data_IF_383881421909
#
_entry.id   IF_383881421909
#
_cell.length_a   1.000
_cell.length_b   1.000
_cell.length_c   1.000
_cell.angle_alpha   90.00
_cell.angle_beta   90.00
_cell.angle_gamma   90.00
#
_symmetry.space_group_name_H-M   'P 1'
#
loop_
_entity.id
_entity.type
_entity.pdbx_description
1 polymer ?
#
# COMPACT_ATOMS: atom_id res chain seq x y z
N UNK A 1 -46.30 -16.05 -41.57
CA UNK A 1 -46.69 -14.97 -40.54
C UNK A 1 -47.39 -16.49 -39.71
N UNK A 2 -46.68 -16.85 -38.22
CA UNK A 2 -47.26 -18.06 -37.54
C UNK A 2 -47.47 -17.13 -36.28
N UNK A 3 -48.21 -17.16 -35.65
CA UNK A 3 -48.53 -16.49 -34.04
C UNK A 3 -48.18 -17.83 -32.92
N UNK A 4 -47.06 -18.20 -32.68
CA UNK A 4 -46.68 -18.73 -31.75
C UNK A 4 -46.86 -17.96 -30.29
N UNK A 5 -48.15 -17.61 -30.16
CA UNK A 5 -48.42 -17.18 -28.55
C UNK A 5 -48.12 -17.80 -27.32
N UNK A 6 -46.51 -17.22 -27.05
CA UNK A 6 -46.09 -17.69 -25.85
C UNK A 6 -46.77 -17.71 -24.96
N UNK A 7 -47.45 -18.95 -25.13
CA UNK A 7 -48.04 -19.47 -23.09
C UNK A 7 -47.17 -19.33 -21.88
N UNK A 8 -47.27 -18.29 -20.97
CA UNK A 8 -46.42 -18.12 -20.06
C UNK A 8 -46.26 -19.37 -19.15
N UNK A 9 -45.19 -19.40 -18.46
CA UNK A 9 -45.12 -20.49 -17.67
C UNK A 9 -45.46 -21.05 -16.97
N UNK A 10 -46.72 -19.77 -15.90
CA UNK A 10 -47.16 -20.42 -15.08
C UNK A 10 -48.95 -20.41 -15.66
N UNK A 11 -49.08 -20.35 -16.78
CA UNK A 11 -50.61 -20.95 -17.22
C UNK A 11 -50.50 -22.29 -17.77
N UNK A 12 -49.14 -23.37 -18.19
CA UNK A 12 -49.33 -24.14 -18.51
C UNK A 12 -48.76 -25.20 -16.45
N UNK A 13 -48.50 -24.43 -16.04
CA UNK A 13 -48.52 -25.11 -14.65
C UNK A 13 -49.92 -24.90 -13.87
N UNK A 14 -50.84 -23.92 -14.01
CA UNK A 14 -52.21 -23.80 -13.77
C UNK A 14 -52.89 -24.94 -14.32
N UNK A 15 -52.90 -25.15 -15.68
CA UNK A 15 -53.55 -26.49 -16.31
C UNK A 15 -53.06 -27.99 -15.90
N UNK A 16 -51.64 -27.76 -15.74
CA UNK A 16 -51.66 -29.13 -15.07
C UNK A 16 -51.86 -29.58 -13.46
N UNK A 17 -51.72 -28.38 -12.70
CA UNK A 17 -52.65 -28.50 -11.41
C UNK A 17 -54.36 -28.73 -11.68
N UNK A 18 -54.82 -27.98 -13.12
CA UNK A 18 -56.26 -28.46 -12.32
C UNK A 18 -56.82 -29.85 -13.23
N UNK A 19 -56.04 -30.42 -14.27
CA UNK A 19 -56.33 -31.38 -14.33
C UNK A 19 -55.99 -33.08 -13.69
N UNK A 20 -54.83 -32.81 -12.62
CA UNK A 20 -54.18 -33.32 -11.67
C UNK A 20 -55.66 -33.69 -11.11
N UNK A 21 -56.10 -32.14 -10.28
CA UNK A 21 -57.34 -32.19 -9.55
C UNK A 21 -58.71 -32.34 -9.77
N UNK A 22 -58.69 -32.24 -11.10
CA UNK A 22 -60.15 -32.91 -11.69
C UNK A 22 -60.06 -34.78 -12.06
N UNK A 23 -58.95 -35.18 -12.25
CA UNK A 23 -58.89 -36.61 -11.98
C UNK A 23 -58.84 -36.80 -10.78
N UNK A 24 -58.01 -36.81 -10.04
CA UNK A 24 -58.11 -36.83 -7.95
C UNK A 24 -59.63 -37.03 -7.72
N UNK A 25 -60.57 -35.95 -8.35
CA UNK A 25 -61.81 -35.67 -7.67
C UNK A 25 -62.83 -37.19 -8.17
N UNK A 26 -62.58 -37.11 -10.01
CA UNK A 26 -63.58 -37.91 -10.36
C UNK A 26 -63.20 -39.50 -9.90
N UNK A 27 -61.76 -39.95 -9.21
CA UNK A 27 -61.41 -41.22 -9.02
C UNK A 27 -62.04 -41.52 -7.27
N UNK A 28 -62.36 -40.22 -6.72
CA UNK A 28 -62.57 -39.91 -5.44
C UNK A 28 -64.00 -40.44 -5.24
N UNK A 29 -64.95 -39.77 -6.60
CA UNK A 29 -66.56 -40.31 -6.96
C UNK A 29 -66.41 -41.35 -6.99
N UNK A 30 -66.00 -41.91 -8.48
CA UNK A 30 -66.03 -43.25 -8.52
C UNK A 30 -65.61 -44.53 -7.74
N UNK A 31 -64.85 -43.80 -6.52
CA UNK A 31 -64.80 -45.17 -5.40
C UNK A 31 -65.49 -44.69 -4.55
N UNK A 32 -65.97 -43.61 -4.34
CA UNK A 32 -67.31 -43.43 -3.23
C UNK A 32 -68.86 -43.98 -3.70
N UNK A 33 -68.82 -44.03 -4.80
CA UNK A 33 -69.98 -45.01 -5.54
C UNK A 33 -70.17 -46.58 -5.54
N UNK A 34 -68.45 -46.70 -5.88
CA UNK A 34 -68.58 -48.61 -5.85
C UNK A 34 -68.43 -48.71 -4.33
N UNK A 35 -67.82 -48.32 -3.56
CA UNK A 35 -68.25 -48.44 -1.89
C UNK A 35 -69.50 -48.33 -0.93
N UNK A 36 -70.43 -47.12 -2.13
CA UNK A 36 -71.67 -46.87 -1.01
C UNK A 36 -72.58 -48.30 -2.24
N UNK A 37 -72.80 -48.93 -2.85
CA UNK A 37 -72.75 -50.26 -3.82
C UNK A 37 -72.59 -51.46 -2.68
N UNK A 38 -71.93 -51.58 -2.05
CA UNK A 38 -71.37 -52.66 -0.83
C UNK A 38 -71.59 -52.51 0.07
N UNK A 39 -72.30 -51.30 0.86
CA UNK A 39 -72.81 -51.23 2.00
C UNK A 39 -71.18 -50.99 2.92
N UNK A 40 -69.81 -50.62 2.31
CA UNK A 40 -68.39 -50.47 3.33
C UNK A 40 -68.42 -48.88 2.84
N UNK A 41 -69.15 -48.12 3.08
CA UNK A 41 -69.05 -46.56 3.28
C UNK A 41 -68.48 -46.20 4.42
N UNK A 42 -67.89 -46.96 5.61
CA UNK A 42 -67.06 -46.70 6.71
C UNK A 42 -65.65 -47.16 6.42
N UNK A 43 -65.28 -47.86 5.57
CA UNK A 43 -64.34 -48.05 5.13
C UNK A 43 -63.51 -47.07 3.95
N UNK A 44 -64.24 -46.24 2.93
CA UNK A 44 -64.03 -45.51 2.25
C UNK A 44 -63.95 -44.05 3.26
N UNK A 45 -64.19 -43.71 4.84
CA UNK A 45 -63.99 -42.52 5.07
C UNK A 45 -62.80 -42.85 5.98
N UNK A 46 -62.45 -44.11 6.25
CA UNK A 46 -61.26 -44.23 6.94
C UNK A 46 -59.45 -44.22 5.93
N UNK A 47 -59.91 -44.75 4.61
CA UNK A 47 -58.81 -44.78 3.95
C UNK A 47 -58.62 -42.94 3.28
N UNK A 48 -59.95 -42.29 3.31
CA UNK A 48 -59.56 -40.90 2.79
C UNK A 48 -59.12 -40.20 4.45
N UNK A 49 -59.57 -40.59 5.45
CA UNK A 49 -59.04 -39.89 6.50
C UNK A 49 -57.04 -40.42 6.76
N UNK A 50 -56.77 -41.41 6.35
CA UNK A 50 -55.34 -42.00 6.75
C UNK A 50 -55.01 -41.55 5.31
N UNK A 51 -55.55 -41.22 4.07
CA UNK A 51 -54.75 -40.31 3.17
C UNK A 51 -54.53 -39.10 3.62
N UNK A 52 -55.41 -38.25 3.39
CA UNK A 52 -55.28 -37.37 4.15
C UNK A 52 -54.37 -36.60 5.02
N UNK A 53 -54.32 -37.29 6.22
CA UNK A 53 -52.93 -37.63 7.42
C UNK A 53 -51.94 -37.52 6.84
N UNK A 54 -51.83 -38.85 5.74
CA UNK A 54 -50.87 -38.92 5.19
C UNK A 54 -49.82 -37.51 4.12
N UNK A 55 -50.64 -36.99 3.36
CA UNK A 55 -50.43 -35.93 2.06
C UNK A 55 -49.88 -34.79 3.53
N UNK A 56 -50.65 -34.53 4.18
CA UNK A 56 -50.81 -33.25 5.43
C UNK A 56 -49.22 -33.64 5.79
N UNK A 57 -49.19 -34.74 6.37
CA UNK A 57 -47.45 -34.73 7.11
C UNK A 57 -46.53 -34.96 5.93
N UNK A 58 -46.43 -35.32 4.78
CA UNK A 58 -45.74 -35.35 4.33
C UNK A 58 -45.63 -34.10 3.88
N UNK A 59 -46.15 -33.24 3.06
CA UNK A 59 -46.35 -32.52 2.57
C UNK A 59 -46.06 -31.13 3.23
N UNK A 60 -46.43 -30.86 4.14
CA UNK A 60 -46.64 -29.20 5.00
C UNK A 60 -45.28 -29.44 6.21
N UNK A 61 -45.11 -30.46 6.89
CA UNK A 61 -43.99 -30.69 7.81
C UNK A 61 -42.71 -30.17 6.87
N UNK A 62 -42.21 -31.26 5.99
CA UNK A 62 -40.69 -30.84 5.51
C UNK A 62 -40.94 -29.53 4.89
N UNK A 63 -41.86 -28.51 4.72
CA UNK A 63 -41.97 -27.21 4.04
C UNK A 63 -41.82 -26.31 5.55
N UNK A 64 -42.42 -26.53 6.52
CA UNK A 64 -42.66 -26.02 7.65
C UNK A 64 -41.20 -25.99 8.34
N UNK A 65 -40.33 -27.04 8.26
CA UNK A 65 -39.33 -27.56 9.06
C UNK A 65 -38.09 -27.00 8.77
N UNK A 66 -37.97 -26.55 6.94
CA UNK A 66 -36.59 -25.96 6.04
C UNK A 66 -36.99 -24.27 6.45
N UNK A 67 -38.17 -23.83 6.42
CA UNK A 67 -38.11 -22.50 7.01
C UNK A 67 -37.58 -22.14 8.05
N UNK A 68 -38.05 -22.99 9.18
CA UNK A 68 -37.64 -22.37 10.28
C UNK A 68 -36.27 -23.09 10.65
N UNK A 69 -35.36 -24.35 9.97
CA UNK A 69 -33.83 -24.36 10.10
C UNK A 69 -33.58 -22.88 9.47
N UNK A 70 -33.70 -22.60 8.07
CA UNK A 70 -33.19 -20.90 7.64
C UNK A 70 -33.34 -19.57 8.83
N UNK A 71 -34.66 -20.04 9.16
CA UNK A 71 -34.66 -18.81 9.72
C UNK A 71 -33.60 -18.80 11.29
N UNK A 72 -33.55 -20.33 11.60
CA UNK A 72 -32.59 -20.85 12.87
C UNK A 72 -30.97 -20.08 12.69
N UNK A 73 -30.46 -20.48 11.12
CA UNK A 73 -29.12 -20.47 10.41
C UNK A 73 -29.31 -19.01 10.47
N UNK A 74 -29.85 -17.93 9.96
CA UNK A 74 -30.31 -16.76 9.84
C UNK A 74 -29.57 -15.87 11.22
N UNK A 75 -30.90 -16.24 12.56
CA UNK A 75 -30.62 -15.99 13.49
C UNK A 75 -29.25 -15.92 14.28
N UNK A 76 -29.11 -17.16 14.17
CA UNK A 76 -27.52 -17.63 14.47
C UNK A 76 -26.22 -17.21 13.63
N UNK A 77 -26.17 -17.26 12.68
CA UNK A 77 -25.20 -16.47 11.96
C UNK A 77 -24.85 -15.05 11.73
N UNK A 78 -26.24 -14.29 12.44
CA UNK A 78 -25.92 -12.59 12.96
C UNK A 78 -25.16 -12.17 13.23
N UNK A 79 -24.87 -13.33 14.63
CA UNK A 79 -23.47 -12.41 15.15
C UNK A 79 -22.19 -12.86 14.64
N UNK A 80 -21.97 -13.63 13.58
CA UNK A 80 -20.81 -13.69 13.26
C UNK A 80 -20.73 -12.67 11.72
N UNK A 81 -21.72 -12.25 11.31
CA UNK A 81 -21.75 -11.09 10.20
C UNK A 81 -21.71 -10.04 11.14
N UNK A 82 -21.88 -9.29 12.15
CA UNK A 82 -21.63 -8.59 12.94
C UNK A 82 -20.30 -8.47 13.01
N UNK A 83 -19.67 -8.96 13.93
CA UNK A 83 -18.47 -9.37 13.86
C UNK A 83 -17.22 -9.57 13.18
N UNK A 84 -17.87 -9.91 11.78
CA UNK A 84 -17.01 -9.40 10.37
C UNK A 84 -16.79 -8.39 10.19
N UNK A 85 -18.05 -7.71 10.45
CA UNK A 85 -18.51 -6.01 10.07
C UNK A 85 -17.44 -5.12 11.26
N UNK A 86 -17.52 -5.76 12.12
CA UNK A 86 -16.45 -4.91 13.48
C UNK A 86 -14.80 -4.92 13.09
N UNK A 87 -14.71 -6.10 12.78
CA UNK A 87 -13.36 -6.50 11.98
C UNK A 87 -12.80 -5.61 10.70
N UNK A 88 -13.64 -5.79 10.11
CA UNK A 88 -13.16 -4.92 8.61
C UNK A 88 -13.37 -3.31 9.07
N UNK A 89 -14.42 -2.87 9.45
CA UNK A 89 -14.27 -1.62 10.16
C UNK A 89 -12.79 -1.80 10.88
N UNK A 90 -12.67 -2.06 11.86
CA UNK A 90 -10.93 -1.90 12.15
C UNK A 90 -9.52 -1.95 11.40
N UNK A 91 -10.02 -3.06 10.38
CA UNK A 91 -8.98 -3.18 9.51
C UNK A 91 -8.90 -1.94 8.62
N UNK A 92 -9.90 -1.64 8.43
CA UNK A 92 -10.36 -0.30 7.50
C UNK A 92 -9.54 0.73 7.98
N UNK A 93 -10.22 1.09 9.74
CA UNK A 93 -9.36 2.46 10.42
C UNK A 93 -7.84 1.93 10.42
N UNK A 94 -7.58 0.75 10.78
CA UNK A 94 -6.03 0.46 11.03
C UNK A 94 -4.95 0.63 9.34
N UNK A 95 -5.67 0.56 8.20
CA UNK A 95 -5.54 0.71 7.27
C UNK A 95 -5.43 2.42 6.81
N UNK A 96 -5.87 3.21 7.12
CA UNK A 96 -5.86 4.82 7.04
C UNK A 96 -4.22 5.25 8.00
N UNK A 97 -5.30 4.96 9.47
CA UNK A 97 -3.73 5.46 9.80
C UNK A 97 -2.69 4.85 9.39
N UNK A 98 -2.15 3.74 8.92
CA UNK A 98 -1.28 3.49 8.11
C UNK A 98 -0.76 4.35 6.95
N UNK A 99 -1.70 4.20 6.06
CA UNK A 99 -1.72 5.56 4.82
C UNK A 99 -1.23 7.00 5.50
N UNK A 100 -1.77 7.75 6.25
CA UNK A 100 -1.51 8.56 7.09
C UNK A 100 0.02 8.95 7.22
N UNK A 101 0.40 8.22 8.14
CA UNK A 101 1.85 7.45 9.13
C UNK A 101 2.70 7.77 7.19
N UNK A 102 2.47 6.61 6.91
CA UNK A 102 3.19 6.92 5.55
C UNK A 102 3.48 8.34 4.64
N UNK A 103 2.35 8.59 4.50
CA UNK A 103 1.95 10.05 4.09
C UNK A 103 2.62 11.29 5.05
N UNK A 104 3.22 11.09 5.99
CA UNK A 104 4.26 11.96 6.84
C UNK A 104 5.03 12.16 6.27
N UNK A 105 5.69 10.43 6.57
CA UNK A 105 6.95 10.28 6.45
C UNK A 105 7.25 10.59 4.99
N UNK A 106 6.98 10.25 4.23
CA UNK A 106 6.60 11.09 2.84
C UNK A 106 6.73 12.33 2.38
N UNK A 107 6.20 13.21 3.19
CA UNK A 107 5.83 15.05 3.32
C UNK A 107 7.67 15.28 3.73
N UNK A 108 7.68 14.32 5.12
CA UNK A 108 9.08 14.76 5.61
C UNK A 108 10.36 14.59 4.79
N UNK A 109 10.58 13.77 4.11
CA UNK A 109 11.42 12.76 3.40
C UNK A 109 11.63 13.85 1.91
N UNK A 110 10.23 14.09 1.19
CA UNK A 110 10.23 15.32 0.16
C UNK A 110 10.88 16.65 0.30
N UNK A 111 10.55 16.91 2.22
CA UNK A 111 10.97 18.76 2.13
C UNK A 111 12.06 18.57 2.69
N UNK A 112 13.21 17.41 3.13
CA UNK A 112 14.29 16.95 3.61
C UNK A 112 15.55 16.66 1.91
N UNK A 113 14.63 16.21 0.84
CA UNK A 113 15.18 15.74 -0.57
C UNK A 113 15.01 17.70 -1.31
N UNK A 114 14.12 18.37 -1.08
CA UNK A 114 14.03 19.57 -1.46
C UNK A 114 14.97 20.20 -0.72
N UNK A 115 15.21 20.50 0.51
CA UNK A 115 16.06 21.21 1.00
C UNK A 115 17.61 20.92 1.10
N UNK A 116 17.96 19.77 0.70
CA UNK A 116 18.86 19.08 0.34
C UNK A 116 19.54 19.57 -0.93
N UNK A 117 18.34 19.26 -2.14
CA UNK A 117 18.88 19.97 -3.33
C UNK A 117 19.18 21.42 -3.53
N UNK A 118 18.26 22.44 -3.00
CA UNK A 118 18.41 23.77 -2.98
C UNK A 118 20.35 24.07 -2.66
N UNK A 119 20.72 23.00 -1.04
CA UNK A 119 21.76 22.91 -0.75
C UNK A 119 23.17 22.95 -1.85
N UNK A 120 22.64 21.53 -2.68
CA UNK A 120 23.22 20.89 -3.68
C UNK A 120 23.83 21.98 -4.68
N UNK A 121 22.60 22.84 -5.02
CA UNK A 121 22.18 24.31 -6.11
C UNK A 121 23.52 24.92 -5.68
N UNK A 122 22.74 25.30 -4.91
CA UNK A 122 23.37 26.66 -4.05
C UNK A 122 24.69 26.52 -3.85
N UNK A 123 25.57 25.19 -3.35
CA UNK A 123 26.73 24.81 -3.36
C UNK A 123 27.60 24.78 -4.56
N UNK A 124 26.83 24.03 -5.43
CA UNK A 124 27.44 24.19 -6.85
C UNK A 124 27.85 25.39 -7.40
N UNK A 125 26.59 26.60 -7.47
CA UNK A 125 26.92 27.81 -7.54
C UNK A 125 28.62 28.26 -6.74
N UNK A 126 28.14 28.40 -5.47
CA UNK A 126 29.26 28.96 -4.59
C UNK A 126 30.41 28.18 -4.95
N UNK A 127 30.53 27.23 -5.26
CA UNK A 127 32.24 26.83 -5.51
C UNK A 127 32.59 27.35 -6.74
N UNK A 128 31.87 27.25 -7.74
CA UNK A 128 32.14 28.30 -9.05
C UNK A 128 32.85 29.83 -8.55
N UNK A 129 32.12 30.35 -7.69
CA UNK A 129 32.13 32.06 -7.25
C UNK A 129 34.02 32.21 -7.06
N UNK A 130 34.36 31.53 -5.97
CA UNK A 130 35.71 31.99 -5.74
C UNK A 130 36.98 31.31 -5.89
N UNK A 131 37.67 31.20 -6.22
CA UNK A 131 38.89 30.17 -6.83
C UNK A 131 38.96 28.77 -5.58
N UNK A 132 38.98 28.11 -6.05
CA UNK A 132 39.24 26.26 -5.44
C UNK A 132 40.49 26.67 -4.78
N UNK A 133 39.67 26.30 -3.62
CA UNK A 133 40.67 26.13 -2.37
C UNK A 133 41.70 24.79 -2.41
N UNK A 134 42.99 24.86 -1.59
CA UNK A 134 43.48 23.69 -1.14
C UNK A 134 43.78 23.43 0.00
N UNK A 135 43.71 21.61 0.04
CA UNK A 135 43.59 21.07 1.11
C UNK A 135 45.26 21.25 1.50
N UNK A 136 44.81 21.14 3.18
CA UNK A 136 46.21 21.25 3.89
C UNK A 136 45.97 20.21 4.71
N UNK A 137 45.11 20.39 6.07
CA UNK A 137 45.23 19.26 6.79
C UNK A 137 43.79 18.95 7.57
N UNK A 138 44.04 17.85 7.74
CA UNK A 138 42.51 17.31 8.13
C UNK A 138 42.77 16.95 10.11
N UNK A 139 41.54 17.22 10.72
CA UNK A 139 41.63 17.35 12.39
C UNK A 139 40.26 16.81 12.44
N UNK A 140 40.57 15.96 13.70
CA UNK A 140 39.16 15.29 14.31
C UNK A 140 38.89 16.34 15.17
N UNK A 141 37.52 16.62 15.22
CA UNK A 141 36.94 17.45 16.34
C UNK A 141 35.71 16.08 16.99
N UNK A 142 34.89 16.69 17.99
CA UNK A 142 34.06 16.02 19.14
C UNK A 142 33.21 15.51 17.92
N UNK A 143 32.48 16.58 17.20
CA UNK A 143 31.76 16.00 16.00
C UNK A 143 32.02 15.59 14.22
N UNK A 144 32.73 14.75 14.53
CA UNK A 144 33.37 14.38 13.72
C UNK A 144 34.72 14.59 12.60
N UNK A 145 35.06 14.06 11.39
CA UNK A 145 36.54 14.91 10.67
C UNK A 145 36.30 15.98 9.78
N UNK A 146 37.12 16.98 10.45
CA UNK A 146 36.73 18.58 9.78
C UNK A 146 38.01 18.33 8.66
N UNK A 147 37.90 18.86 7.35
CA UNK A 147 39.32 18.61 6.77
C UNK A 147 39.55 20.43 6.55
N UNK A 148 41.16 21.13 6.56
CA UNK A 148 41.06 22.44 6.64
C UNK A 148 41.97 22.76 5.22
N UNK A 149 41.01 23.98 4.94
CA UNK A 149 41.59 24.26 3.17
C UNK A 149 42.83 25.93 3.43
N UNK A 150 43.31 25.75 2.60
CA UNK A 150 44.05 27.62 2.90
C UNK A 150 43.47 27.84 0.97
N UNK A 151 43.28 29.21 1.20
CA UNK A 151 42.79 29.57 0.02
C UNK A 151 43.58 30.96 -0.52
N UNK A 152 44.87 31.13 -1.82
CA UNK A 152 45.56 31.60 -1.90
C UNK A 152 44.62 33.54 -3.01
N UNK A 153 43.14 33.38 -3.03
CA UNK A 153 42.99 34.45 -3.80
C UNK A 153 41.68 34.56 -3.09
N UNK A 154 39.99 34.42 -4.10
CA UNK A 154 38.63 34.79 -3.44
C UNK A 154 38.72 33.96 -2.73
N UNK A 155 37.93 34.11 -1.35
CA UNK A 155 37.31 33.06 -0.41
C UNK A 155 36.03 32.67 -0.57
N UNK A 156 36.00 31.31 -0.67
CA UNK A 156 34.48 30.51 -0.83
C UNK A 156 33.47 30.80 0.07
N UNK A 157 32.57 31.06 0.02
CA UNK A 157 31.60 31.15 0.28
C UNK A 157 30.67 30.11 1.01
N UNK A 158 30.42 30.56 2.66
CA UNK A 158 29.82 29.45 3.75
C UNK A 158 28.89 28.26 2.18
N UNK A 159 28.61 27.05 1.95
CA UNK A 159 28.03 26.48 2.07
C UNK A 159 28.36 26.32 0.33
N UNK A 160 29.61 26.72 -0.07
CA UNK A 160 29.97 26.01 -1.04
C UNK A 160 30.55 24.74 -1.10
N UNK A 161 30.29 23.71 -1.86
CA UNK A 161 30.38 22.43 -2.05
C UNK A 161 31.55 21.91 -3.30
N UNK A 162 32.82 21.38 -2.74
CA UNK A 162 33.34 20.14 -3.05
C UNK A 162 33.59 18.84 -3.48
N UNK A 163 33.80 18.53 -4.52
CA UNK A 163 34.76 16.57 -4.60
C UNK A 163 35.76 17.23 -3.99
N UNK A 164 35.75 15.96 -3.30
CA UNK A 164 37.46 15.48 -2.64
C UNK A 164 37.81 14.15 -3.71
N UNK A 165 38.53 14.49 -5.04
CA UNK A 165 38.83 13.56 -5.81
C UNK A 165 40.69 13.23 -5.33
N UNK A 166 40.84 12.09 -5.91
CA UNK A 166 42.37 11.57 -6.05
C UNK A 166 43.19 12.26 -6.91
N UNK A 167 44.09 12.68 -7.15
CA UNK A 167 44.63 13.41 -8.27
C UNK A 167 45.19 12.58 -9.35
N UNK A 168 45.67 11.47 -8.97
CA UNK A 168 46.23 10.66 -9.99
C UNK A 168 45.03 9.84 -10.53
N UNK A 169 44.32 8.98 -9.93
CA UNK A 169 43.66 8.77 -10.06
C UNK A 169 42.19 9.00 -10.82
N UNK A 170 41.59 10.15 -10.50
CA UNK A 170 40.60 10.77 -10.74
C UNK A 170 39.39 10.88 -10.13
N UNK A 171 39.34 9.82 -8.96
CA UNK A 171 38.06 8.53 -8.25
C UNK A 171 37.80 9.60 -7.13
N UNK A 172 36.19 10.02 -7.30
CA UNK A 172 35.29 11.04 -6.31
C UNK A 172 35.80 10.22 -5.15
N UNK A 173 36.30 10.69 -3.97
CA UNK A 173 35.66 10.06 -2.60
C UNK A 173 34.80 10.55 -1.78
N UNK A 174 34.63 12.18 -1.70
CA UNK A 174 33.04 12.33 -0.88
C UNK A 174 32.67 13.89 -1.54
N UNK A 175 31.82 14.56 -0.65
CA UNK A 175 31.67 15.87 -1.53
C UNK A 175 32.09 16.58 -0.09
N UNK A 176 32.32 17.67 0.32
CA UNK A 176 32.82 18.39 1.43
C UNK A 176 32.28 19.71 1.10
N UNK A 177 31.93 20.51 2.31
CA UNK A 177 31.00 22.00 2.46
C UNK A 177 31.85 22.68 3.83
N UNK A 178 32.22 24.27 2.54
CA UNK A 178 32.45 25.05 3.79
C UNK A 178 31.61 25.47 4.53
N UNK A 179 31.90 25.48 5.71
CA UNK A 179 31.42 25.46 7.13
C UNK A 179 31.53 26.78 7.77
N UNK A 180 32.57 27.22 7.69
CA UNK A 180 33.31 28.57 8.46
C UNK A 180 34.53 28.73 7.66
N UNK A 181 34.07 30.61 7.77
CA UNK A 181 35.58 31.17 7.16
C UNK A 181 36.66 31.48 8.42
N UNK A 182 37.92 31.05 8.76
CA UNK A 182 38.90 31.04 10.31
C UNK A 182 39.22 32.41 9.61
N UNK A 183 38.57 33.74 10.45
CA UNK A 183 38.91 35.39 9.84
C UNK A 183 40.75 35.57 9.51
N UNK A 184 41.02 34.78 10.64
CA UNK A 184 42.82 35.09 10.89
C UNK A 184 44.00 34.34 10.50
N UNK A 185 43.20 33.48 9.40
CA UNK A 185 44.12 32.63 7.93
C UNK A 185 44.43 32.32 7.22
N UNK A 186 43.32 32.70 6.10
CA UNK A 186 42.60 32.08 4.81
C UNK A 186 42.80 31.07 4.87
N UNK A 187 42.02 30.51 5.74
CA UNK A 187 41.74 29.01 6.18
C UNK A 187 40.19 28.33 6.33
N UNK A 188 39.98 27.58 5.34
CA UNK A 188 38.62 27.34 5.57
C UNK A 188 38.53 25.73 6.63
N UNK A 189 37.12 25.64 7.12
CA UNK A 189 37.10 24.76 7.61
C UNK A 189 35.91 23.96 7.08
N UNK A 190 35.85 22.59 6.04
CA UNK A 190 34.82 21.46 5.26
C UNK A 190 34.81 20.62 5.89
N UNK A 191 33.43 20.24 6.06
CA UNK A 191 32.76 19.10 6.97
C UNK A 191 32.51 18.05 5.38
N UNK A 192 32.24 17.09 5.49
CA UNK A 192 31.90 15.94 4.98
C UNK A 192 30.65 15.74 4.81
N UNK A 193 30.22 16.01 4.02
CA UNK A 193 28.30 15.72 3.85
C UNK A 193 27.46 14.21 2.92
N UNK A 194 28.88 13.90 2.29
CA UNK A 194 28.68 12.68 1.46
C UNK A 194 29.87 12.16 1.70
N UNK A 195 30.04 10.55 1.72
CA UNK A 195 31.05 10.05 1.96
C UNK A 195 30.85 8.75 0.77
N UNK A 196 31.40 9.00 -0.14
CA UNK A 196 31.21 7.82 -1.52
C UNK A 196 32.13 6.83 -1.06
N UNK A 197 33.37 6.91 -0.68
CA UNK A 197 34.39 6.22 -0.17
C UNK A 197 34.49 5.68 1.15
N UNK A 198 33.79 5.16 1.52
CA UNK A 198 33.69 5.01 3.30
C UNK A 198 34.93 4.28 4.17
N UNK A 199 35.90 3.43 3.15
CA UNK A 199 36.87 2.72 3.57
C UNK A 199 38.01 4.34 3.53
N UNK A 200 38.11 4.51 2.68
CA UNK A 200 38.83 5.79 2.47
C UNK A 200 38.72 7.18 3.60
N UNK A 201 37.30 7.59 3.96
CA UNK A 201 37.31 8.48 5.02
C UNK A 201 37.57 7.77 6.91
N UNK A 202 37.33 6.57 6.98
CA UNK A 202 37.59 6.21 7.80
C UNK A 202 38.85 6.22 8.41
N UNK A 203 39.57 5.27 6.90
CA UNK A 203 41.68 5.88 7.16
C UNK A 203 42.14 7.02 7.19
N UNK A 204 41.51 7.97 6.80
CA UNK A 204 41.56 9.46 7.00
C UNK A 204 41.31 10.31 8.82
N UNK A 205 40.23 9.38 8.92
CA UNK A 205 39.55 9.34 10.61
C UNK A 205 40.60 8.78 11.34
N UNK A 206 41.01 7.58 10.87
CA UNK A 206 42.18 6.65 11.94
C UNK A 206 43.65 7.74 12.03
N UNK A 207 43.86 8.48 10.82
CA UNK A 207 45.39 8.71 10.23
C UNK A 207 45.09 10.48 11.63
N UNK A 208 44.17 11.00 11.21
CA UNK A 208 43.48 12.40 11.48
C UNK A 208 43.81 12.49 13.14
N UNK A 209 43.72 11.34 13.86
CA UNK A 209 43.93 11.09 15.45
C UNK A 209 45.41 10.81 15.61
N UNK A 210 46.47 10.87 14.79
CA UNK A 210 47.97 10.59 14.77
C UNK A 210 48.95 11.68 14.71
N UNK A 211 47.93 12.16 13.11
CA UNK A 211 48.84 13.17 12.40
C UNK A 211 47.43 14.21 12.03
N UNK A 212 47.62 15.83 11.51
CA UNK A 212 47.12 16.02 11.19
C UNK A 212 47.08 16.10 9.82
N UNK A 213 48.07 15.59 9.06
CA UNK A 213 48.28 15.59 7.42
C UNK A 213 47.62 14.76 6.62
N UNK A 214 46.80 15.44 5.95
CA UNK A 214 45.96 14.99 5.08
C UNK A 214 47.08 14.23 4.15
N UNK A 215 46.76 12.70 3.11
CA UNK A 215 47.13 12.09 2.27
C UNK A 215 47.49 12.93 1.07
N UNK A 216 48.35 12.36 0.49
CA UNK A 216 49.45 13.56 -1.04
C UNK A 216 48.71 14.30 -2.01
N UNK A 217 47.88 12.99 -2.21
CA UNK A 217 47.01 13.23 -3.24
C UNK A 217 45.49 13.28 -3.64
N UNK A 218 45.51 13.86 -2.59
CA UNK A 218 43.93 14.70 -2.48
C UNK A 218 43.57 16.17 -3.06
N UNK A 219 42.90 16.36 -3.87
CA UNK A 219 42.56 18.09 -4.12
C UNK A 219 41.19 17.71 -3.98
N UNK A 220 40.67 19.40 -4.24
CA UNK A 220 39.52 19.58 -4.25
C UNK A 220 39.13 20.04 -6.11
N UNK A 221 37.66 19.41 -6.24
CA UNK A 221 36.99 19.83 -7.82
C UNK A 221 35.66 20.74 -7.58
N UNK A 222 35.78 21.68 -8.05
CA UNK A 222 34.09 22.36 -7.93
C UNK A 222 32.97 21.48 -8.52
N UNK A 223 31.63 21.23 -7.35
CA UNK A 223 31.43 20.78 -7.22
C UNK A 223 29.99 20.75 -8.39
N UNK A 224 29.55 19.78 -9.16
CA UNK A 224 28.69 20.15 -10.25
C UNK A 224 27.22 18.50 -9.74
N UNK A 225 26.11 19.57 -10.64
CA UNK A 225 25.34 18.18 -10.18
C UNK A 225 25.14 17.93 -11.39
N UNK A 226 25.33 16.26 -11.55
CA UNK A 226 25.52 15.91 -12.40
C UNK A 226 23.72 15.41 -12.58
N UNK A 227 23.00 14.92 -13.83
CA UNK A 227 21.86 14.97 -13.90
C UNK A 227 21.14 13.57 -13.89
N UNK A 228 21.93 12.59 -13.11
CA UNK A 228 21.72 11.68 -13.52
C UNK A 228 21.37 10.39 -12.50
N UNK A 229 21.03 11.13 -11.03
CA UNK A 229 20.28 10.52 -9.85
C UNK A 229 18.67 10.85 -10.01
N UNK A 230 17.85 10.84 -11.32
CA UNK A 230 16.70 10.98 -11.31
C UNK A 230 15.73 10.18 -10.23
N UNK A 231 15.36 11.40 -9.51
CA UNK A 231 14.54 11.42 -8.51
C UNK A 231 13.21 10.16 -9.13
N UNK A 232 13.62 9.16 -8.27
CA UNK A 232 12.52 8.04 -7.93
C UNK A 232 10.76 8.73 -7.95
N UNK A 233 10.81 9.91 -6.81
CA UNK A 233 9.58 10.18 -6.83
C UNK A 233 9.17 11.26 -7.49
N UNK A 234 9.84 11.74 -8.84
CA UNK A 234 8.81 12.44 -9.96
C UNK A 234 7.95 11.45 -10.39
N UNK A 235 8.56 10.39 -10.58
CA UNK A 235 7.08 9.09 -11.61
C UNK A 235 5.82 8.90 -10.69
N UNK A 236 6.12 9.18 -9.53
CA UNK A 236 4.90 8.96 -8.38
C UNK A 236 4.08 9.77 -8.51
N UNK A 237 4.22 11.43 -8.41
CA UNK A 237 3.25 12.66 -8.57
C UNK A 237 2.70 12.49 -9.74
N UNK A 238 2.89 12.04 -11.15
CA UNK A 238 2.21 12.60 -12.03
C UNK A 238 1.31 11.20 -11.99
N UNK A 239 1.32 10.03 -11.34
CA UNK A 239 -0.04 9.07 -11.24
C UNK A 239 -1.15 9.70 -10.23
N UNK A 240 -1.04 10.31 -9.13
CA UNK A 240 -1.75 10.85 -8.57
C UNK A 240 -2.92 11.92 -8.65
N UNK A 241 -2.63 12.50 -10.03
CA UNK A 241 -3.09 13.34 -10.76
C UNK A 241 -4.09 13.22 -12.07
N UNK A 242 -4.09 11.56 -12.53
CA UNK A 242 -4.16 11.26 -13.31
C UNK A 242 -5.41 10.13 -13.42
N UNK A 243 -6.31 10.26 -12.05
CA UNK A 243 -7.59 9.38 -11.57
C UNK A 243 -8.23 10.21 -10.73
#
# INVERSE_FOLDING_TARGET
MAWGGAVSRPERQFWKTLTKATLGLGAVVGLYLTAASVKAAWAFWLVLALGSGYSVTVVLIPRAFKRSVEYANRVGNYPKLLQLKVDLEGQKEALLVEIDELRLQKKDEYQRGVSEGVRQAWGAVASRIADTPVLTNAIKESDGLILVATCEGSRPLPGARYLVAMRISGSVKGVVEVRKDKDSSHSIQLVIVQANDEKFWLRVNEKAELEDNLPDNIHLIPYEITEGEANPLADLVDEEVAE
#
